data_IF_251533782109
#
_entry.id   IF_251533782109
#
_cell.length_a   1.000
_cell.length_b   1.000
_cell.length_c   1.000
_cell.angle_alpha   90.00
_cell.angle_beta   90.00
_cell.angle_gamma   90.00
#
_symmetry.space_group_name_H-M   'P 1'
#
loop_
_entity.id
_entity.type
_entity.pdbx_description
1 polymer ?
#
# COMPACT_ATOMS: atom_id res chain seq x y z
N UNK A 1 -3.80 -1.19 21.67
CA UNK A 1 -3.63 -1.05 20.42
C UNK A 1 -4.68 -1.51 19.51
N UNK A 2 -4.96 -0.88 17.83
CA UNK A 2 -6.25 -1.85 17.36
C UNK A 2 -5.97 -3.10 17.14
N UNK A 3 -6.62 -3.99 16.88
CA UNK A 3 -6.48 -5.14 16.09
C UNK A 3 -5.70 -4.93 15.04
N UNK A 4 -4.54 -5.42 14.64
CA UNK A 4 -3.24 -5.58 13.10
C UNK A 4 -4.45 -6.18 12.10
N UNK A 5 -4.05 -5.01 10.83
CA UNK A 5 -5.55 -5.34 9.69
C UNK A 5 -4.55 -6.48 8.83
N UNK A 6 -4.83 -7.15 8.08
CA UNK A 6 -4.22 -8.16 7.61
C UNK A 6 -4.61 -7.64 5.95
N UNK A 7 -3.65 -7.89 4.80
CA UNK A 7 -3.93 -8.00 3.43
C UNK A 7 -3.01 -8.93 2.87
N UNK A 8 -4.17 -9.71 2.80
CA UNK A 8 -3.62 -11.35 1.58
C UNK A 8 -2.95 -10.42 0.45
N UNK A 9 -1.63 -10.93 -0.57
CA UNK A 9 -0.51 -10.28 -1.14
C UNK A 9 -0.56 -11.59 -2.39
N UNK A 10 -0.85 -11.75 -2.94
CA UNK A 10 -0.47 -12.86 -4.52
C UNK A 10 0.69 -12.44 -4.83
N UNK A 11 1.57 -13.32 -5.26
CA UNK A 11 2.88 -12.76 -5.93
C UNK A 11 2.85 -13.42 -7.08
N UNK A 12 3.00 -12.54 -8.35
CA UNK A 12 3.16 -12.78 -9.37
C UNK A 12 4.33 -13.09 -9.91
N UNK A 13 4.50 -13.16 -11.39
CA UNK A 13 5.86 -13.33 -12.19
C UNK A 13 6.47 -11.69 -12.43
N UNK A 14 5.88 -10.39 -12.35
CA UNK A 14 5.86 -8.91 -12.33
C UNK A 14 6.73 -8.68 -10.82
N UNK A 15 6.48 -8.76 -9.87
CA UNK A 15 6.87 -8.83 -8.66
C UNK A 15 8.31 -9.76 -8.02
N UNK A 16 8.81 -10.30 -9.10
CA UNK A 16 10.39 -10.63 -8.54
C UNK A 16 10.99 -10.37 -9.81
N UNK A 17 12.63 -10.85 -8.87
CA UNK A 17 13.66 -10.31 -9.67
C UNK A 17 13.96 -10.96 -10.75
N UNK A 18 15.67 -11.37 -11.10
CA UNK A 18 16.41 -12.07 -11.36
C UNK A 18 16.88 -13.63 -10.79
N UNK A 19 16.87 -13.31 -9.02
CA UNK A 19 16.96 -14.21 -7.85
C UNK A 19 16.15 -15.03 -7.63
N UNK A 20 14.80 -14.56 -8.32
CA UNK A 20 13.63 -15.11 -8.13
C UNK A 20 13.00 -15.05 -6.84
N UNK A 21 13.29 -14.16 -5.87
CA UNK A 21 12.57 -13.52 -4.90
C UNK A 21 11.99 -12.12 -5.72
N UNK A 22 10.82 -11.75 -4.67
CA UNK A 22 10.17 -10.45 -4.74
C UNK A 22 11.49 -9.15 -4.44
N UNK A 23 11.31 -8.68 -5.47
CA UNK A 23 12.23 -7.20 -5.10
C UNK A 23 11.52 -6.11 -4.05
N UNK A 24 12.77 -5.91 -3.38
CA UNK A 24 12.61 -5.28 -1.78
C UNK A 24 11.90 -4.02 -2.00
N UNK A 25 11.72 -3.56 -3.64
CA UNK A 25 10.76 -1.70 -3.68
C UNK A 25 9.26 -2.37 -3.16
N UNK A 26 8.92 -3.52 -3.77
CA UNK A 26 7.33 -3.94 -4.04
C UNK A 26 6.58 -4.27 -3.10
N UNK A 27 7.66 -4.38 -1.93
CA UNK A 27 7.75 -4.03 -0.46
C UNK A 27 6.86 -3.18 0.40
N UNK A 28 7.36 -2.03 -0.41
CA UNK A 28 6.42 -1.12 0.12
C UNK A 28 4.97 -0.50 -0.82
N UNK A 29 4.68 -0.79 -2.01
CA UNK A 29 3.72 -0.77 -2.78
C UNK A 29 2.39 -1.94 -2.18
N UNK A 30 3.07 -3.17 -1.68
CA UNK A 30 2.05 -4.10 -1.05
C UNK A 30 1.35 -2.97 0.54
N UNK A 31 2.26 -2.59 1.11
CA UNK A 31 2.02 -1.98 2.69
C UNK A 31 1.04 -0.96 2.27
N UNK A 32 1.47 -0.08 0.93
CA UNK A 32 0.86 1.48 0.53
C UNK A 32 -1.21 1.00 0.22
N UNK A 33 -0.79 -0.50 -0.58
CA UNK A 33 -2.35 -1.10 -0.88
C UNK A 33 -3.11 -1.01 0.69
N UNK A 34 -2.33 -1.87 1.39
CA UNK A 34 -2.75 -2.21 2.72
C UNK A 34 -3.41 -1.06 3.27
N UNK A 35 -2.41 0.39 3.49
CA UNK A 35 -2.94 1.10 4.16
C UNK A 35 -4.54 2.05 3.69
N UNK A 36 -4.43 2.05 1.98
CA UNK A 36 -5.79 2.29 1.27
C UNK A 36 -6.75 1.24 1.94
N UNK A 37 -6.90 0.06 1.97
CA UNK A 37 -7.50 -0.96 2.98
C UNK A 37 -8.07 -0.21 3.93
N UNK A 38 -7.08 -0.01 5.14
CA UNK A 38 -7.49 0.21 6.53
C UNK A 38 -8.46 1.67 6.28
N UNK A 39 -7.49 2.68 5.56
CA UNK A 39 -7.85 3.99 5.21
C UNK A 39 -9.72 3.94 4.32
N UNK A 40 -9.96 3.32 3.92
CA UNK A 40 -10.62 3.34 2.70
C UNK A 40 -10.46 4.16 1.07
N UNK A 41 -10.39 3.51 -0.03
CA UNK A 41 -10.29 4.13 -1.24
C UNK A 41 -10.99 5.36 -1.65
N UNK A 42 -12.16 4.84 -1.34
CA UNK A 42 -13.34 6.21 -1.52
C UNK A 42 -12.62 7.32 -0.50
N UNK A 43 -12.67 7.35 0.82
CA UNK A 43 -12.54 8.46 1.81
C UNK A 43 -11.02 9.44 1.34
N UNK A 44 -10.21 8.25 0.78
CA UNK A 44 -9.36 8.74 -0.05
C UNK A 44 -9.02 9.73 -1.08
N UNK A 45 -9.39 9.41 -1.98
CA UNK A 45 -9.88 9.94 -3.09
C UNK A 45 -10.89 11.23 -2.68
N UNK A 46 -12.02 10.97 -1.64
CA UNK A 46 -13.22 12.33 -1.37
C UNK A 46 -12.12 13.20 -0.84
N UNK A 47 -11.17 12.82 0.51
CA UNK A 47 -10.57 13.99 0.88
C UNK A 47 -9.36 15.01 0.26
N UNK A 48 -8.86 14.36 -0.79
CA UNK A 48 -7.86 14.65 -1.51
C UNK A 48 -8.83 15.60 -3.10
N UNK A 49 -10.17 15.28 -3.17
CA UNK A 49 -11.09 15.67 -4.08
C UNK A 49 -11.44 16.74 -3.84
N UNK A 50 -11.93 17.25 -2.49
CA UNK A 50 -12.78 18.06 -1.65
C UNK A 50 -12.04 18.98 -0.87
N UNK A 51 -11.21 18.77 -0.26
CA UNK A 51 -10.34 19.07 0.69
C UNK A 51 -8.34 19.33 0.14
N UNK A 52 -7.90 19.13 -1.35
CA UNK A 52 -6.78 19.22 -1.64
C UNK A 52 -6.08 18.23 -1.13
N UNK A 53 -6.44 17.77 0.30
CA UNK A 53 -5.37 17.03 1.13
C UNK A 53 -5.08 15.47 0.78
N UNK A 54 -3.86 15.17 1.03
CA UNK A 54 -3.07 13.71 1.01
C UNK A 54 -2.13 13.97 1.67
N UNK A 55 -1.99 11.93 1.74
CA UNK A 55 -0.76 11.90 2.45
C UNK A 55 0.46 11.20 1.72
N UNK A 56 1.61 11.73 2.82
CA UNK A 56 2.95 10.84 2.04
C UNK A 56 3.62 10.19 3.27
N UNK A 57 4.33 9.56 2.09
CA UNK A 57 5.38 8.82 3.54
C UNK A 57 6.63 9.45 3.46
N UNK A 58 6.96 10.05 4.53
CA UNK A 58 8.27 10.97 4.62
C UNK A 58 9.30 9.52 5.36
N UNK A 59 8.97 8.46 5.89
CA UNK A 59 10.17 7.22 6.08
C UNK A 59 9.73 6.28 5.95
N UNK A 60 10.00 5.15 5.20
CA UNK A 60 10.44 3.83 5.56
C UNK A 60 11.29 3.14 6.27
#
# INVERSE_FOLDING_TARGET
>A
MPEPHVTNVSIYYEDTDHSGLVYHANYLKYAERSREHVLGRESLVALYRDEGVGFVVYKA
#
